data_IF_674930927507
#
_entry.id   IF_674930927507
#
_cell.length_a   1.000
_cell.length_b   1.000
_cell.length_c   1.000
_cell.angle_alpha   90.00
_cell.angle_beta   90.00
_cell.angle_gamma   90.00
#
_symmetry.space_group_name_H-M   'P 1'
#
loop_
_entity.id
_entity.type
_entity.pdbx_description
1 polymer ?
#
# COMPACT_ATOMS: atom_id res chain seq x y z
N UNK A 1 -4.15 -23.48 -7.59
CA UNK A 1 -3.53 -23.41 -5.89
C UNK A 1 -2.98 -21.80 -5.89
N UNK A 2 -1.81 -21.78 -6.78
CA UNK A 2 -1.67 -20.22 -6.18
C UNK A 2 -2.04 -19.10 -6.40
N UNK A 3 -3.27 -18.65 -7.40
CA UNK A 3 -4.23 -17.80 -7.55
C UNK A 3 -5.13 -18.03 -7.24
N UNK A 4 -5.69 -19.34 -6.12
CA UNK A 4 -6.67 -19.61 -5.41
C UNK A 4 -6.56 -18.54 -4.02
N UNK A 5 -5.17 -19.27 -3.77
CA UNK A 5 -5.16 -18.62 -2.51
C UNK A 5 -4.66 -16.86 -2.36
N UNK A 6 -4.23 -16.57 -3.48
CA UNK A 6 -3.82 -15.22 -3.79
C UNK A 6 -5.37 -14.26 -4.25
N UNK A 7 -6.26 -14.34 -4.54
CA UNK A 7 -7.65 -14.42 -4.13
C UNK A 7 -8.20 -14.28 -3.21
N UNK A 8 -7.96 -15.57 -2.50
CA UNK A 8 -8.86 -15.28 -0.89
C UNK A 8 -7.95 -14.60 -0.12
N UNK A 9 -7.16 -14.61 -0.17
CA UNK A 9 -5.84 -13.19 0.69
C UNK A 9 -6.73 -12.48 0.66
N UNK A 10 -6.76 -11.67 -0.71
CA UNK A 10 -6.84 -10.17 -0.98
C UNK A 10 -8.27 -10.05 -0.85
N UNK A 11 -9.49 -10.37 -0.81
CA UNK A 11 -10.45 -11.35 -0.44
C UNK A 11 -11.08 -10.79 0.75
N UNK A 12 -9.90 -12.29 2.12
CA UNK A 12 -10.19 -11.98 3.19
C UNK A 12 -9.71 -10.72 3.97
N UNK A 13 -8.51 -9.84 3.46
CA UNK A 13 -8.08 -8.67 3.74
C UNK A 13 -9.06 -7.50 3.24
N UNK A 14 -9.68 -7.74 2.21
CA UNK A 14 -10.88 -6.55 1.94
C UNK A 14 -12.06 -6.47 3.03
N UNK A 15 -12.12 -7.61 3.27
CA UNK A 15 -13.76 -7.50 4.14
C UNK A 15 -13.22 -7.39 5.71
N UNK A 16 -12.02 -8.27 6.13
CA UNK A 16 -11.54 -7.95 7.64
C UNK A 16 -11.06 -6.38 8.00
N UNK A 17 -10.17 -6.10 7.34
CA UNK A 17 -9.25 -4.76 7.11
C UNK A 17 -10.00 -3.45 7.04
N UNK A 18 -11.19 -3.06 5.74
CA UNK A 18 -12.18 -2.31 5.14
C UNK A 18 -13.28 -2.46 5.00
N UNK A 19 -13.79 -3.38 5.32
CA UNK A 19 -15.51 -3.67 5.78
C UNK A 19 -16.07 -3.84 7.35
N UNK A 20 -15.16 -4.96 7.49
CA UNK A 20 -15.62 -5.14 8.86
C UNK A 20 -15.58 -4.06 10.07
N UNK A 21 -14.67 -3.47 10.02
CA UNK A 21 -14.63 -2.37 10.98
C UNK A 21 -15.45 -1.37 10.75
N UNK A 22 -16.13 -0.96 9.54
CA UNK A 22 -17.17 -0.36 9.44
C UNK A 22 -19.03 -0.49 9.41
N UNK A 23 -18.93 -1.82 9.15
CA UNK A 23 -20.03 -2.80 8.55
C UNK A 23 -19.40 -4.45 9.12
N UNK A 24 -19.62 -4.75 10.52
CA UNK A 24 -19.77 -5.91 10.91
C UNK A 24 -21.19 -6.90 10.77
N UNK A 25 -20.53 -7.90 9.96
CA UNK A 25 -21.93 -8.82 9.15
C UNK A 25 -21.64 -10.05 9.51
N UNK A 26 -22.51 -10.90 10.03
CA UNK A 26 -22.85 -12.44 10.30
C UNK A 26 -22.62 -13.08 8.52
N UNK A 27 -22.41 -12.38 8.01
CA UNK A 27 -22.29 -13.14 6.39
C UNK A 27 -20.74 -12.80 5.72
N UNK A 28 -19.88 -12.72 6.48
CA UNK A 28 -18.05 -13.19 6.18
C UNK A 28 -18.13 -13.80 4.98
N UNK A 29 -18.73 -14.93 5.06
CA UNK A 29 -18.27 -16.15 3.83
C UNK A 29 -19.08 -15.65 2.61
N UNK A 30 -19.97 -14.75 2.77
CA UNK A 30 -21.06 -14.21 1.46
C UNK A 30 -20.02 -12.91 0.58
N UNK A 31 -19.58 -12.13 1.81
CA UNK A 31 -19.29 -11.26 1.38
C UNK A 31 -17.58 -11.06 0.75
N UNK A 32 -16.81 -12.16 1.72
CA UNK A 32 -15.00 -12.93 0.69
C UNK A 32 -15.69 -13.47 -0.51
N UNK A 33 -16.81 -14.09 -0.75
CA UNK A 33 -17.31 -15.43 -1.86
C UNK A 33 -17.59 -14.17 -3.18
N UNK A 34 -17.87 -12.94 -2.58
CA UNK A 34 -18.46 -12.14 -4.05
C UNK A 34 -17.22 -10.54 -4.19
N UNK A 35 -16.35 -10.56 -2.94
CA UNK A 35 -15.18 -10.47 -3.11
C UNK A 35 -14.24 -10.74 -4.64
N UNK A 36 -14.03 -12.34 -4.24
CA UNK A 36 -13.08 -13.09 -5.31
C UNK A 36 -13.64 -12.95 -6.42
N UNK A 37 -14.76 -13.17 -6.50
CA UNK A 37 -15.49 -12.66 -7.80
C UNK A 37 -15.49 -11.85 -8.55
N UNK A 38 -15.77 -10.48 -7.54
CA UNK A 38 -14.88 -9.15 -8.32
C UNK A 38 -13.65 -9.23 -8.56
N UNK A 39 -12.80 -9.65 -7.88
CA UNK A 39 -11.24 -9.45 -7.98
C UNK A 39 -10.88 -10.62 -8.98
N UNK A 40 -11.38 -11.47 -9.44
CA UNK A 40 -11.63 -12.63 -10.69
C UNK A 40 -11.77 -11.58 -12.34
N UNK A 41 -12.91 -10.77 -11.38
CA UNK A 41 -13.47 -10.18 -13.13
C UNK A 41 -12.33 -9.16 -13.19
N UNK A 42 -11.96 -8.50 -12.21
CA UNK A 42 -10.94 -6.74 -12.46
C UNK A 42 -9.70 -7.53 -13.13
N UNK A 43 -9.12 -8.77 -12.72
CA UNK A 43 -8.34 -9.16 -13.04
C UNK A 43 -8.00 -9.89 -14.45
N UNK A 44 -9.48 -10.26 -14.87
CA UNK A 44 -9.92 -10.97 -16.17
C UNK A 44 -9.90 -10.06 -17.16
N UNK A 45 -10.27 -8.24 -16.84
CA UNK A 45 -10.39 -7.49 -17.47
C UNK A 45 -9.03 -6.74 -18.12
N UNK A 46 -8.40 -6.69 -16.90
CA UNK A 46 -6.94 -6.45 -17.10
C UNK A 46 -5.88 -7.09 -17.94
N UNK A 47 -6.05 -8.44 -17.85
CA UNK A 47 -5.55 -9.47 -18.86
C UNK A 47 -6.05 -9.18 -20.44
N UNK A 48 -6.86 -8.86 -20.59
CA UNK A 48 -7.87 -8.99 -22.18
C UNK A 48 -6.67 -7.87 -22.94
N UNK A 49 -6.52 -6.42 -21.68
CA UNK A 49 -5.61 -5.17 -22.31
C UNK A 49 -4.66 -5.14 -21.66
N UNK A 50 -3.30 -5.56 -21.09
CA UNK A 50 -2.66 -5.13 -19.76
C UNK A 50 -1.93 -4.32 -20.05
N UNK A 51 -1.52 -3.42 -19.60
CA UNK A 51 -1.19 -1.89 -19.06
C UNK A 51 0.14 -1.78 -19.45
N UNK A 52 0.90 -3.01 -19.53
CA UNK A 52 2.40 -3.00 -19.49
C UNK A 52 2.86 -5.02 -19.32
N UNK A 53 4.15 -4.54 -19.45
CA UNK A 53 4.58 -6.22 -19.46
C UNK A 53 4.92 -7.00 -18.30
N UNK A 54 4.55 -8.40 -18.04
CA UNK A 54 4.29 -8.68 -16.69
C UNK A 54 5.19 -8.42 -16.08
N UNK A 55 6.61 -8.28 -16.48
CA UNK A 55 7.89 -7.92 -15.46
C UNK A 55 7.43 -6.47 -15.18
N UNK A 56 7.22 -5.35 -15.99
CA UNK A 56 6.88 -4.44 -15.55
C UNK A 56 5.86 -3.87 -14.65
N UNK A 57 4.44 -4.55 -14.84
CA UNK A 57 3.33 -4.83 -13.91
C UNK A 57 4.12 -5.32 -12.32
N UNK A 58 5.00 -6.38 -12.05
CA UNK A 58 5.08 -7.17 -11.15
C UNK A 58 6.67 -5.63 -10.46
N UNK A 59 7.38 -4.98 -10.90
CA UNK A 59 7.85 -4.33 -10.18
C UNK A 59 7.45 -2.95 -9.83
N UNK A 60 6.19 -2.92 -10.79
CA UNK A 60 5.46 -1.59 -10.40
C UNK A 60 4.64 -1.80 -8.61
N UNK A 61 3.90 -3.14 -8.48
CA UNK A 61 3.93 -3.79 -7.64
C UNK A 61 4.79 -3.77 -6.35
N UNK A 62 5.64 -4.20 -6.80
CA UNK A 62 7.23 -4.69 -5.93
C UNK A 62 7.67 -3.21 -5.12
N UNK A 63 7.17 -2.12 -6.04
CA UNK A 63 8.00 -0.67 -5.86
C UNK A 63 6.90 -0.41 -4.87
N UNK A 64 5.92 -0.78 -5.19
CA UNK A 64 4.89 -0.22 -4.27
C UNK A 64 4.64 -0.80 -2.77
N UNK A 65 5.04 -2.11 -2.79
CA UNK A 65 5.17 -2.30 -1.64
C UNK A 65 6.51 -1.86 -0.87
N UNK A 66 7.72 -1.84 -1.49
CA UNK A 66 9.00 -1.27 -0.95
C UNK A 66 8.32 0.43 -0.48
N UNK A 67 7.69 1.33 -0.69
CA UNK A 67 7.36 2.44 -0.80
C UNK A 67 7.01 2.42 0.48
N UNK A 68 5.96 1.41 0.58
CA UNK A 68 5.10 1.87 2.02
C UNK A 68 5.76 1.04 3.33
N UNK A 69 6.29 -0.08 2.94
CA UNK A 69 6.69 -0.65 3.72
C UNK A 69 8.05 -0.47 4.49
N UNK A 70 9.10 0.02 3.69
CA UNK A 70 10.29 0.31 3.67
C UNK A 70 9.94 1.55 5.10
N UNK A 71 9.77 2.53 5.07
CA UNK A 71 9.50 3.80 6.12
C UNK A 71 8.89 2.96 7.30
N UNK A 72 7.72 2.51 6.93
CA UNK A 72 7.07 1.83 7.91
C UNK A 72 7.92 1.29 9.08
N UNK A 73 8.43 -0.15 8.61
CA UNK A 73 9.30 -0.99 8.65
C UNK A 73 10.71 -0.17 9.75
N UNK A 74 11.14 0.10 8.75
CA UNK A 74 12.85 0.44 8.53
C UNK A 74 12.49 2.08 10.31
N UNK A 75 11.72 2.82 10.42
CA UNK A 75 11.60 3.82 11.31
C UNK A 75 10.57 2.92 12.25
N UNK A 76 9.46 1.96 12.19
CA UNK A 76 8.70 1.38 13.33
C UNK A 76 10.02 0.64 14.14
N UNK A 77 10.79 0.02 13.38
CA UNK A 77 11.75 -0.44 14.56
C UNK A 77 13.09 0.21 14.79
N UNK A 78 13.34 0.98 14.50
CA UNK A 78 14.50 1.81 14.66
C UNK A 78 14.96 3.10 15.23
N UNK A 79 12.99 4.16 15.57
CA UNK A 79 13.30 5.18 15.80
C UNK A 79 11.39 5.10 16.53
N UNK A 80 11.74 5.17 17.74
CA UNK A 80 10.45 5.41 18.63
C UNK A 80 9.67 6.65 18.35
N UNK A 81 9.99 7.80 18.16
CA UNK A 81 9.44 8.70 17.57
C UNK A 81 8.40 8.79 16.54
N UNK A 82 8.12 7.99 15.78
CA UNK A 82 7.19 8.48 14.81
C UNK A 82 5.77 7.69 15.43
N UNK A 83 4.66 8.72 15.05
CA UNK A 83 3.24 8.66 15.46
C UNK A 83 2.70 7.73 14.20
N UNK A 84 1.44 6.92 14.61
CA UNK A 84 0.85 5.94 13.48
C UNK A 84 0.37 7.13 12.33
N UNK A 85 0.47 8.40 12.78
CA UNK A 85 -0.10 9.66 11.75
C UNK A 85 0.81 10.01 10.89
N UNK A 86 2.13 9.78 10.97
CA UNK A 86 3.82 10.08 10.17
C UNK A 86 3.50 9.12 9.59
N UNK A 87 3.71 7.88 10.24
CA UNK A 87 3.48 6.98 8.81
C UNK A 87 2.62 6.68 7.69
N UNK A 88 1.36 6.86 7.98
CA UNK A 88 0.36 7.09 7.59
C UNK A 88 0.55 8.00 6.06
N UNK A 89 0.79 8.95 6.64
CA UNK A 89 1.27 10.49 5.58
C UNK A 89 2.49 9.85 4.56
N UNK A 90 3.95 9.20 5.40
CA UNK A 90 4.82 8.88 4.59
C UNK A 90 4.37 7.69 3.35
N UNK A 91 3.38 7.06 4.27
CA UNK A 91 3.08 5.74 3.09
C UNK A 91 1.76 6.81 1.44
N UNK A 92 1.24 7.81 2.05
CA UNK A 92 0.50 8.59 1.07
C UNK A 92 0.89 9.21 -0.11
N UNK A 93 2.36 9.80 0.60
CA UNK A 93 3.46 10.67 0.13
C UNK A 93 3.73 10.17 -0.97
N UNK A 94 4.51 8.73 -0.27
CA UNK A 94 5.40 7.56 -1.33
C UNK A 94 4.90 7.28 -2.71
N UNK A 95 3.37 6.48 -2.27
CA UNK A 95 2.48 6.35 -3.13
C UNK A 95 2.19 7.10 -4.38
N UNK A 96 1.55 8.73 -3.83
CA UNK A 96 1.53 9.66 -4.77
C UNK A 96 2.54 10.09 -5.43
N UNK A 97 4.16 10.05 -5.06
CA UNK A 97 5.44 10.31 -5.98
C UNK A 97 5.35 9.33 -7.01
N UNK A 98 5.04 8.14 -6.33
CA UNK A 98 5.19 6.76 -7.42
C UNK A 98 4.22 7.08 -8.65
N UNK A 99 2.92 7.35 -8.64
CA UNK A 99 2.07 7.67 -9.60
C UNK A 99 2.09 8.96 -10.43
N UNK A 100 2.54 10.10 -9.78
CA UNK A 100 2.91 11.23 -10.22
C UNK A 100 4.42 11.05 -11.26
N UNK A 101 5.17 10.66 -10.58
CA UNK A 101 6.53 10.01 -11.83
C UNK A 101 6.04 9.15 -12.75
N UNK A 102 5.20 8.01 -12.40
CA UNK A 102 4.91 7.41 -13.54
C UNK A 102 4.33 8.67 -14.69
N UNK A 103 3.33 9.40 -14.20
CA UNK A 103 2.59 10.31 -15.39
C UNK A 103 2.77 11.64 -15.65
N UNK A 104 4.51 11.36 -15.13
CA UNK A 104 5.59 12.58 -15.79
C UNK A 104 6.61 11.91 -17.02
N UNK A 105 6.27 10.38 -17.37
CA UNK A 105 7.32 9.90 -17.82
C UNK A 105 8.53 9.79 -17.56
N UNK A 106 9.16 10.18 -16.41
CA UNK A 106 10.43 10.27 -16.76
C UNK A 106 11.08 8.75 -16.24
N UNK A 107 10.59 7.99 -16.42
CA UNK A 107 11.01 6.20 -16.04
C UNK A 107 12.03 6.01 -17.26
N UNK A 108 12.08 6.64 -17.75
CA UNK A 108 13.43 6.50 -19.05
C UNK A 108 15.03 6.96 -18.46
N UNK A 109 15.10 7.51 -17.24
CA UNK A 109 16.46 8.32 -16.67
C UNK A 109 16.66 7.53 -15.12
N UNK A 110 15.16 7.26 -14.62
CA UNK A 110 15.60 6.99 -13.23
C UNK A 110 14.06 6.36 -12.89
N UNK A 111 13.79 5.30 -12.34
CA UNK A 111 13.23 4.13 -11.90
C UNK A 111 12.01 4.63 -11.01
N UNK A 112 11.24 4.82 -10.85
CA UNK A 112 10.37 5.39 -10.34
C UNK A 112 10.11 4.96 -8.14
N UNK A 113 10.73 4.18 -8.41
CA UNK A 113 10.75 3.53 -7.22
C UNK A 113 11.78 3.93 -6.01
N UNK A 114 13.13 5.23 -6.76
CA UNK A 114 13.61 5.29 -5.94
C UNK A 114 13.54 7.05 -5.52
N UNK A 115 12.93 7.70 -6.40
CA UNK A 115 12.97 9.04 -5.80
C UNK A 115 11.09 8.84 -5.42
N UNK A 116 10.59 7.81 -5.38
CA UNK A 116 9.44 7.74 -4.44
C UNK A 116 9.67 6.95 -3.33
N UNK A 117 10.81 6.19 -3.07
CA UNK A 117 11.14 6.34 -1.64
C UNK A 117 11.99 7.27 -0.83
N UNK A 118 13.04 8.03 -1.26
CA UNK A 118 13.32 8.78 -0.97
C UNK A 118 12.26 9.91 -0.70
N UNK A 119 11.78 10.59 -0.85
CA UNK A 119 10.27 11.51 -0.58
C UNK A 119 9.75 10.12 0.15
N UNK A 120 9.27 9.03 0.38
CA UNK A 120 8.13 8.69 1.40
C UNK A 120 9.38 8.51 2.88
N UNK A 121 10.43 8.30 3.36
CA UNK A 121 11.75 8.54 3.62
C UNK A 121 11.41 9.85 4.30
N UNK A 122 12.03 11.06 3.37
CA UNK A 122 12.17 12.62 3.82
C UNK A 122 11.16 13.00 4.50
N UNK A 123 9.16 12.49 3.92
CA UNK A 123 8.09 12.99 4.78
C UNK A 123 8.32 12.49 5.57
N UNK A 124 8.73 11.22 6.03
CA UNK A 124 8.50 10.57 7.72
C UNK A 124 9.43 10.99 8.97
N UNK A 125 10.66 11.89 8.06
CA UNK A 125 11.76 12.14 8.34
C UNK A 125 11.39 13.71 8.71
N UNK A 126 10.76 14.42 7.78
CA UNK A 126 10.28 15.75 8.43
C UNK A 126 9.39 16.19 9.50
N UNK A 127 7.99 14.71 9.45
CA UNK A 127 7.06 15.34 9.98
C UNK A 127 7.69 14.72 11.34
N UNK A 128 8.06 13.32 11.69
CA UNK A 128 8.86 13.17 12.74
C UNK A 128 9.82 14.09 13.27
N UNK A 129 10.19 15.24 12.95
CA UNK A 129 10.89 16.36 13.43
C UNK A 129 10.03 17.50 14.09
N UNK A 130 8.66 17.56 13.27
CA UNK A 130 7.71 18.28 13.58
C UNK A 130 6.50 17.34 14.71
N UNK A 131 6.70 16.43 14.93
CA UNK A 131 6.27 15.99 15.91
C UNK A 131 6.67 15.86 17.12
N UNK A 132 7.17 16.62 18.12
CA UNK A 132 7.64 16.76 19.36
C UNK A 132 6.87 16.49 19.92
N UNK A 133 5.97 15.50 20.35
CA UNK A 133 4.78 15.18 21.14
C UNK A 133 5.28 13.81 21.46
N UNK A 134 5.45 13.17 21.77
CA UNK A 134 5.13 11.48 21.78
C UNK A 134 3.89 11.51 22.13
N UNK A 135 3.29 10.81 21.25
CA UNK A 135 2.08 10.48 21.19
C UNK A 135 1.69 9.57 22.68
N UNK A 136 1.39 10.27 23.67
CA UNK A 136 0.65 9.59 25.20
C UNK A 136 -0.59 9.38 24.61
N UNK A 137 -0.94 8.41 24.25
CA UNK A 137 -2.55 8.17 23.93
C UNK A 137 -2.43 6.44 24.27
N UNK A 138 -2.13 5.89 25.51
CA UNK A 138 -3.40 5.72 26.17
C UNK A 138 -4.65 4.71 25.48
N UNK A 139 -3.85 3.53 25.02
CA UNK A 139 -4.66 2.13 24.69
C UNK A 139 -6.12 2.07 26.06
N UNK A 140 -6.72 2.04 25.70
CA UNK A 140 -8.18 1.16 27.16
C UNK A 140 -7.39 -0.31 26.53
#
# INVERSE_FOLDING_TARGET
>A
SSMDSVLLVAASTLYKNIVAPFSPSSRELLWTRTAVIGFSIVAALLALNPPGDIVEITIFSGSLYAVCFFPAVVFGLYWQRGSARTVLWSMAVGISALIVWIALGLRQDLHEVFPALVLSTLTYYLLSRAETSPQTNADP
#
